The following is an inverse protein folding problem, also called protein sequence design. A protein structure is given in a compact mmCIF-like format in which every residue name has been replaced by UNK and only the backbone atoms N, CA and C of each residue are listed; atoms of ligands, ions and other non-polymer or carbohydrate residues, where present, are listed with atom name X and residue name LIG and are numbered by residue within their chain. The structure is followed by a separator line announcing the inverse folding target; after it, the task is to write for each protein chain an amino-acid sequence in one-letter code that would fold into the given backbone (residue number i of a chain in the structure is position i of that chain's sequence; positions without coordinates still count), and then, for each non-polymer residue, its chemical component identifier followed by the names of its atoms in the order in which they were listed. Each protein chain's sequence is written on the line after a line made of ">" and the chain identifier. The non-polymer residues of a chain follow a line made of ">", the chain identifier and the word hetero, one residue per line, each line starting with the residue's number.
data_IF_125120313490
#
_entry.id   IF_125120313490
#
_cell.length_a   1.000
_cell.length_b   1.000
_cell.length_c   1.000
_cell.angle_alpha   90.00
_cell.angle_beta   90.00
_cell.angle_gamma   90.00
#
_symmetry.space_group_name_H-M   'P 1'
#
loop_
_entity.id
_entity.type
_entity.pdbx_description
1 polymer ?
#
# COMPACT_ATOMS: atom_id res chain seq x y z
N UNK A 1 -25.79 5.50 -12.15
CA UNK A 1 -25.16 4.84 -12.17
C UNK A 1 -23.80 5.23 -12.27
N UNK A 2 -23.02 5.36 -11.38
CA UNK A 2 -21.75 5.88 -11.63
C UNK A 2 -20.62 4.93 -11.86
N UNK A 3 -19.87 5.92 -12.68
CA UNK A 3 -18.86 5.15 -13.81
C UNK A 3 -18.06 4.42 -13.16
N UNK A 4 -18.32 2.55 -13.25
CA UNK A 4 -17.01 1.61 -12.65
C UNK A 4 -15.35 2.40 -12.80
N UNK A 5 -15.14 3.21 -13.26
CA UNK A 5 -13.38 4.05 -13.47
C UNK A 5 -12.90 4.35 -12.28
N UNK A 6 -13.92 5.11 -11.16
CA UNK A 6 -13.56 5.70 -10.16
C UNK A 6 -13.34 4.75 -9.39
N UNK A 7 -14.36 3.66 -8.94
CA UNK A 7 -14.65 2.70 -8.19
C UNK A 7 -13.24 2.01 -8.08
N UNK A 8 -12.43 1.55 -8.80
CA UNK A 8 -11.51 1.36 -8.87
C UNK A 8 -9.97 1.84 -8.08
N UNK A 9 -10.01 3.28 -8.74
CA UNK A 9 -9.04 4.03 -7.63
C UNK A 9 -9.49 4.27 -6.30
N UNK A 10 -10.71 4.70 -5.90
CA UNK A 10 -11.14 4.58 -4.84
C UNK A 10 -11.01 2.95 -4.25
N UNK A 11 -11.24 1.90 -4.14
CA UNK A 11 -11.06 0.76 -3.83
C UNK A 11 -9.35 0.46 -3.66
N UNK A 12 -8.60 0.55 -4.73
CA UNK A 12 -7.60 0.64 -4.10
C UNK A 12 -6.77 1.33 -3.34
N UNK A 13 -7.15 2.81 -3.35
CA UNK A 13 -6.88 4.17 -1.74
C UNK A 13 -7.27 3.30 -0.77
N UNK A 14 -8.49 2.76 -0.74
CA UNK A 14 -9.25 1.84 0.89
C UNK A 14 -8.29 0.96 0.86
N UNK A 15 -7.49 0.29 0.04
CA UNK A 15 -7.14 -1.26 0.59
C UNK A 15 -5.50 -0.80 0.85
N UNK A 16 -4.84 0.08 -0.35
CA UNK A 16 -3.46 0.61 0.17
C UNK A 16 -3.11 1.03 1.76
N UNK A 17 -4.14 2.28 1.76
CA UNK A 17 -4.16 3.58 3.07
C UNK A 17 -3.75 2.44 4.40
N UNK A 18 -4.69 1.40 4.82
CA UNK A 18 -4.42 0.62 5.85
C UNK A 18 -3.51 -0.67 5.64
N UNK A 19 -3.05 -0.67 4.52
CA UNK A 19 -1.94 -1.82 4.30
C UNK A 19 -0.53 -0.94 4.56
N UNK A 20 -0.86 -0.39 3.95
CA UNK A 20 0.86 1.06 4.44
C UNK A 20 0.76 1.34 5.96
N UNK A 21 -0.28 2.03 6.74
CA UNK A 21 -0.48 2.49 7.90
C UNK A 21 0.10 1.17 9.00
N UNK A 22 -0.35 -0.23 8.71
CA UNK A 22 0.48 -1.35 9.51
C UNK A 22 1.84 -1.27 9.27
N UNK A 23 2.54 -1.37 8.03
CA UNK A 23 3.71 -1.23 7.62
C UNK A 23 4.58 -0.82 8.91
N UNK A 24 3.86 0.60 8.38
CA UNK A 24 4.72 1.90 8.90
C UNK A 24 4.85 1.67 10.62
N UNK A 25 3.27 1.39 11.24
CA UNK A 25 3.55 1.04 12.38
C UNK A 25 4.50 0.11 12.65
N UNK A 26 4.54 -1.45 12.28
CA UNK A 26 5.47 -2.55 12.68
C UNK A 26 6.64 -1.90 12.02
N UNK A 27 6.96 -1.25 11.38
CA UNK A 27 8.58 -0.96 11.14
C UNK A 27 8.90 0.08 11.92
N UNK A 28 8.61 0.99 12.43
CA UNK A 28 8.82 1.79 13.27
C UNK A 28 8.86 1.05 14.74
N UNK A 29 8.15 0.04 15.20
CA UNK A 29 7.88 -0.72 16.15
C UNK A 29 9.22 -1.17 16.42
N UNK A 30 9.34 -1.80 15.37
CA UNK A 30 10.52 -2.86 15.54
C UNK A 30 12.22 -2.09 15.41
N UNK A 31 12.02 -1.02 14.72
CA UNK A 31 13.57 -0.99 14.46
C UNK A 31 13.23 0.67 15.69
N UNK A 32 12.77 1.51 16.24
CA UNK A 32 12.81 2.68 17.12
C UNK A 32 11.96 2.20 18.40
N UNK A 33 11.35 1.68 18.41
CA UNK A 33 10.34 1.25 20.05
C UNK A 33 9.34 2.29 20.35
N UNK A 34 9.10 2.88 20.82
CA UNK A 34 8.15 3.92 21.22
C UNK A 34 8.98 4.83 22.36
N UNK A 35 9.19 5.30 21.57
CA UNK A 35 10.58 6.96 22.12
C UNK A 35 9.21 8.00 21.78
N UNK A 36 9.97 9.32 22.52
CA UNK A 36 8.95 10.50 22.62
C UNK A 36 8.23 10.81 21.49
N UNK A 37 9.19 10.89 20.22
CA UNK A 37 9.19 11.13 19.21
C UNK A 37 8.85 9.91 17.90
N UNK A 38 8.46 8.71 18.48
CA UNK A 38 7.80 7.91 17.68
C UNK A 38 6.16 8.01 16.94
N UNK A 39 5.47 8.77 17.27
CA UNK A 39 4.22 8.91 16.67
C UNK A 39 4.47 9.82 15.95
N UNK A 40 5.33 10.75 16.00
CA UNK A 40 5.77 12.00 14.54
C UNK A 40 6.54 11.66 13.55
N UNK A 41 7.28 10.58 13.86
CA UNK A 41 7.94 9.67 13.07
C UNK A 41 7.09 9.18 12.28
N UNK A 42 6.58 8.00 13.12
CA UNK A 42 5.60 7.34 12.34
C UNK A 42 4.55 8.30 11.17
N UNK A 43 3.89 9.36 11.44
CA UNK A 43 3.19 10.17 10.43
C UNK A 43 3.35 10.75 9.31
N UNK A 44 4.99 11.32 10.13
CA UNK A 44 5.98 11.69 8.89
C UNK A 44 6.34 11.23 7.25
N UNK A 45 6.64 9.21 8.52
CA UNK A 45 7.20 8.07 7.78
C UNK A 45 5.91 8.47 6.52
N UNK A 46 4.89 7.81 7.23
CA UNK A 46 3.61 7.10 6.68
C UNK A 46 2.90 8.33 5.92
N UNK A 47 2.92 9.44 6.04
CA UNK A 47 2.49 10.42 4.77
C UNK A 47 3.21 10.23 3.59
N UNK A 48 4.48 10.20 3.64
CA UNK A 48 5.34 10.01 2.69
C UNK A 48 5.52 8.91 1.85
N UNK A 49 5.03 7.26 2.24
CA UNK A 49 4.68 6.38 1.61
C UNK A 49 3.54 5.88 1.19
N UNK A 50 2.82 6.59 2.00
CA UNK A 50 1.21 6.05 1.41
C UNK A 50 1.40 6.70 -0.72
N UNK A 51 1.55 8.16 -1.07
CA UNK A 51 1.30 8.55 -2.36
C UNK A 51 2.56 7.45 -3.10
N UNK A 52 3.46 7.23 -2.53
CA UNK A 52 4.28 6.78 -3.36
C UNK A 52 3.87 5.00 -3.39
N UNK A 53 3.13 4.06 -2.54
CA UNK A 53 2.76 2.91 -2.64
C UNK A 53 1.07 2.99 -3.50
N UNK A 54 0.62 4.38 -3.60
CA UNK A 54 -0.30 3.94 -4.16
C UNK A 54 0.04 4.14 -5.62
N UNK A 55 1.13 5.09 -6.05
CA UNK A 55 1.60 4.91 -7.09
C UNK A 55 2.21 3.59 -7.49
N UNK A 56 2.75 2.80 -6.93
CA UNK A 56 3.30 1.74 -6.93
C UNK A 56 2.21 0.32 -7.43
N UNK A 57 1.04 0.58 -6.39
CA UNK A 57 -0.09 -0.40 -6.88
C UNK A 57 -0.62 -0.29 -7.98
N UNK A 58 -0.34 0.77 -8.98
CA UNK A 58 -1.07 0.81 -10.07
C UNK A 58 -0.26 -0.21 -10.97
N UNK A 59 1.19 0.08 -11.14
CA UNK A 59 2.01 -1.23 -11.79
C UNK A 59 2.16 -1.93 -11.13
N UNK A 60 2.19 -2.61 -9.72
CA UNK A 60 2.17 -3.85 -9.45
C UNK A 60 1.21 -4.93 -9.75
N UNK A 61 -0.33 -4.27 -9.67
CA UNK A 61 -1.21 -4.94 -9.38
C UNK A 61 -1.60 -5.55 -11.15
N UNK A 62 -1.25 -4.65 -12.07
CA UNK A 62 -1.47 -5.73 -13.48
C UNK A 62 -0.14 -6.35 -13.81
N UNK A 63 0.63 -6.09 -13.27
CA UNK A 63 2.03 -7.29 -13.44
C UNK A 63 1.80 -8.29 -12.42
N UNK A 64 1.26 -8.49 -11.12
CA UNK A 64 1.44 -9.32 -10.45
C UNK A 64 0.25 -10.67 -11.46
N UNK A 65 -0.78 -10.02 -11.50
CA UNK A 65 -2.27 -10.71 -12.14
C UNK A 65 -1.37 -11.29 -13.68
N UNK A 66 -1.11 -10.56 -14.30
CA UNK A 66 0.15 -11.53 -15.53
C UNK A 66 1.05 -12.28 -15.08
N UNK A 67 1.43 -12.22 -13.93
CA UNK A 67 2.48 -13.23 -13.58
C UNK A 67 1.73 -14.35 -12.80
N UNK A 68 0.58 -14.61 -12.57
CA UNK A 68 0.08 -15.21 -12.02
C UNK A 68 -0.43 -16.42 -12.77
N UNK A 69 -0.90 -15.13 -13.76
CA UNK A 69 -1.98 -16.05 -15.09
C UNK A 69 -0.90 -16.69 -16.09
N UNK A 70 0.35 -16.10 -16.05
CA UNK A 70 1.60 -17.42 -16.15
C UNK A 70 1.81 -18.49 -15.84
N UNK A 71 2.06 -18.56 -14.38
CA UNK A 71 1.97 -19.84 -13.54
C UNK A 71 0.70 -20.62 -13.30
N UNK A 72 -0.23 -19.95 -13.45
CA UNK A 72 -1.67 -20.88 -13.77
C UNK A 72 -1.65 -21.49 -15.18
N UNK A 73 -1.22 -20.79 -16.13
CA UNK A 73 -1.37 -21.49 -17.67
C UNK A 73 -0.29 -22.40 -17.74
N UNK A 74 0.81 -23.16 -17.18
CA UNK A 74 1.77 -23.51 -17.12
C UNK A 74 1.85 -24.87 -17.38
N UNK A 75 0.59 -25.34 -17.04
CA UNK A 75 -0.28 -26.75 -16.93
C UNK A 75 -1.21 -27.00 -18.51
#
# INVERSE_FOLDING_TARGET
>A
MMKKKHYRYINTLFVVIPMTLIMAFVGLMRNYGFGEDWFIKFLKAWSVMLPVAYAAAFIIIPNARKLSEKLVSKD
#
